data_IF_510939559730
#
_entry.id   IF_510939559730
#
_cell.length_a   1.000
_cell.length_b   1.000
_cell.length_c   1.000
_cell.angle_alpha   90.00
_cell.angle_beta   90.00
_cell.angle_gamma   90.00
#
_symmetry.space_group_name_H-M   'P 1'
#
loop_
_entity.id
_entity.type
_entity.pdbx_description
1 polymer ?
#
# COMPACT_ATOMS: atom_id res chain seq x y z
N UNK A 1 23.65 -7.56 11.71
CA UNK A 1 22.25 -7.64 12.67
C UNK A 1 20.91 -7.70 10.94
N UNK A 2 20.83 -6.66 10.33
CA UNK A 2 19.51 -6.49 9.18
C UNK A 2 19.88 -7.90 8.45
N UNK A 3 21.06 -8.05 7.92
CA UNK A 3 21.22 -9.52 7.02
C UNK A 3 20.80 -10.25 7.91
N UNK A 4 21.18 -10.63 9.25
CA UNK A 4 20.49 -12.37 9.64
C UNK A 4 18.78 -12.54 9.36
N UNK A 5 18.49 -11.06 9.86
CA UNK A 5 16.83 -11.12 9.78
C UNK A 5 16.37 -11.40 8.49
N UNK A 6 16.89 -10.50 7.29
CA UNK A 6 16.38 -10.62 6.22
C UNK A 6 16.27 -12.29 5.72
N UNK A 7 17.36 -13.21 6.32
CA UNK A 7 17.97 -14.43 6.01
C UNK A 7 16.24 -15.27 6.27
N UNK A 8 16.70 -15.48 7.76
CA UNK A 8 15.21 -15.89 8.79
C UNK A 8 14.32 -15.77 7.78
N UNK A 9 13.92 -14.45 8.05
CA UNK A 9 12.15 -13.88 7.37
C UNK A 9 12.08 -14.95 6.02
N UNK A 10 12.90 -14.76 5.53
CA UNK A 10 12.84 -15.05 4.15
C UNK A 10 12.84 -16.88 3.80
N UNK A 11 13.82 -17.76 5.12
CA UNK A 11 13.96 -18.92 4.90
C UNK A 11 12.13 -19.35 5.30
N UNK A 12 11.45 -18.31 5.72
CA UNK A 12 10.28 -18.82 6.34
C UNK A 12 9.24 -18.36 4.71
N UNK A 13 9.75 -18.24 3.93
CA UNK A 13 8.86 -17.40 2.96
C UNK A 13 8.36 -16.18 2.83
N UNK A 14 8.82 -15.17 3.67
CA UNK A 14 7.89 -13.67 4.21
C UNK A 14 9.39 -12.84 3.69
N UNK A 15 9.04 -12.01 2.55
CA UNK A 15 9.73 -11.19 2.20
C UNK A 15 10.18 -9.81 2.67
N UNK A 16 11.21 -9.32 2.75
CA UNK A 16 11.23 -8.31 3.87
C UNK A 16 11.84 -7.14 2.86
N UNK A 17 11.22 -5.90 3.01
CA UNK A 17 11.41 -4.48 2.33
C UNK A 17 12.97 -4.12 3.04
N UNK A 18 13.94 -3.72 2.69
CA UNK A 18 14.83 -3.11 3.32
C UNK A 18 14.39 -1.41 2.51
N UNK A 19 14.52 -0.34 3.86
CA UNK A 19 13.86 0.91 3.68
C UNK A 19 15.01 1.79 4.49
N UNK A 20 15.43 3.24 3.98
CA UNK A 20 14.55 3.77 2.63
C UNK A 20 15.88 4.24 1.86
N UNK A 21 15.75 3.52 0.40
CA UNK A 21 16.94 3.45 -0.22
C UNK A 21 17.13 4.88 -0.97
N UNK A 22 17.74 5.53 -0.92
CA UNK A 22 18.70 5.78 0.02
C UNK A 22 18.71 7.33 0.79
N UNK A 23 19.76 7.61 1.43
CA UNK A 23 19.83 9.07 2.62
C UNK A 23 18.91 9.45 2.86
N UNK A 24 17.71 8.64 3.73
CA UNK A 24 16.90 9.15 4.21
C UNK A 24 17.74 9.61 5.95
N UNK A 25 18.36 9.82 6.02
CA UNK A 25 18.96 10.41 7.80
C UNK A 25 18.26 11.37 8.50
N UNK A 26 17.59 12.25 7.53
CA UNK A 26 16.72 13.40 8.39
C UNK A 26 15.41 13.49 7.72
N UNK A 27 14.48 13.95 8.64
CA UNK A 27 12.73 13.33 7.80
C UNK A 27 12.22 14.94 7.96
N UNK A 28 13.01 16.04 9.04
CA UNK A 28 12.82 17.63 8.40
C UNK A 28 12.72 17.85 6.99
N UNK A 29 11.29 18.27 6.87
CA UNK A 29 10.95 18.79 5.18
C UNK A 29 11.67 18.12 3.71
N UNK A 30 11.64 16.59 4.34
CA UNK A 30 11.75 15.37 3.41
C UNK A 30 10.74 15.01 2.31
N UNK A 31 9.47 15.34 2.69
CA UNK A 31 8.29 15.52 2.09
C UNK A 31 8.19 16.47 1.10
N UNK A 32 8.69 17.48 1.38
CA UNK A 32 8.10 19.18 0.92
C UNK A 32 9.19 19.57 -0.84
N UNK A 33 8.77 18.41 -1.17
CA UNK A 33 9.78 18.45 -2.88
C UNK A 33 11.06 17.84 -2.38
N UNK A 34 11.23 16.74 -1.46
CA UNK A 34 12.18 16.24 -1.29
C UNK A 34 13.80 16.91 -0.73
N UNK A 35 14.39 16.81 0.18
CA UNK A 35 15.81 16.77 0.75
C UNK A 35 16.77 16.62 -0.31
N UNK A 36 17.56 17.33 -0.44
CA UNK A 36 18.80 16.84 -1.59
C UNK A 36 20.49 17.00 -1.15
N UNK A 37 20.58 15.87 -1.00
CA UNK A 37 22.25 15.74 -0.81
C UNK A 37 22.92 15.80 -1.92
N UNK A 38 23.90 16.29 -1.04
CA UNK A 38 25.17 16.89 -1.94
C UNK A 38 26.62 16.12 -1.50
N UNK A 39 27.03 14.60 -2.18
CA UNK A 39 27.70 13.74 -1.42
C UNK A 39 28.81 13.20 -2.29
N UNK A 40 30.16 13.53 -2.12
CA UNK A 40 31.01 12.68 -2.36
C UNK A 40 30.49 10.99 -2.67
N UNK A 41 31.06 10.79 -4.11
CA UNK A 41 30.49 8.68 -4.52
C UNK A 41 31.44 8.48 -3.47
N UNK A 42 32.71 8.26 -2.85
CA UNK A 42 33.04 7.45 -1.84
C UNK A 42 32.11 7.53 -0.36
N UNK A 43 31.66 8.82 -0.41
CA UNK A 43 30.98 8.72 0.83
C UNK A 43 29.65 7.86 0.87
N UNK A 44 28.78 8.03 -0.60
CA UNK A 44 27.89 7.79 -0.63
C UNK A 44 27.77 5.88 -0.43
N UNK A 45 28.94 5.79 -1.25
CA UNK A 45 29.26 3.86 -0.96
C UNK A 45 29.08 3.62 0.43
N UNK A 46 30.26 3.85 0.48
CA UNK A 46 30.76 3.44 2.32
C UNK A 46 29.99 3.73 3.29
N UNK A 47 29.52 5.01 3.36
CA UNK A 47 28.72 5.14 4.49
C UNK A 47 26.86 4.87 4.23
N UNK A 48 26.20 5.68 3.29
CA UNK A 48 24.92 5.44 3.09
C UNK A 48 24.12 4.04 2.75
N UNK A 49 25.16 3.63 1.31
CA UNK A 49 25.09 2.70 0.37
C UNK A 49 25.10 1.06 0.55
N UNK A 50 26.36 0.92 2.22
CA UNK A 50 26.69 0.26 2.59
C UNK A 50 25.79 -0.60 3.30
N UNK A 51 24.70 -0.05 5.08
CA UNK A 51 24.17 -1.10 4.56
C UNK A 51 22.82 -2.07 4.32
N UNK A 52 22.67 -1.15 3.26
CA UNK A 52 21.70 -1.83 1.98
C UNK A 52 22.62 -2.61 1.18
N UNK A 53 23.81 -2.86 0.92
CA UNK A 53 24.07 -3.40 0.16
C UNK A 53 24.81 -4.85 1.05
N UNK A 54 25.13 -4.67 2.08
CA UNK A 54 24.67 -5.90 3.04
C UNK A 54 23.81 -6.84 3.21
N UNK A 55 22.46 -6.14 3.40
CA UNK A 55 21.36 -6.16 3.62
C UNK A 55 20.74 -7.40 1.88
N UNK A 56 21.46 -6.90 1.27
CA UNK A 56 21.41 -7.70 -0.28
C UNK A 56 22.15 -8.17 -0.85
N UNK A 57 23.29 -7.95 -0.72
CA UNK A 57 24.52 -9.17 -1.03
C UNK A 57 24.68 -10.30 0.03
N UNK A 58 24.77 -10.04 1.47
CA UNK A 58 24.36 -11.41 2.52
C UNK A 58 23.06 -11.57 2.79
N UNK A 59 22.66 -10.37 3.04
CA UNK A 59 20.79 -11.46 3.79
C UNK A 59 19.87 -11.62 2.22
N UNK A 60 20.42 -11.46 1.00
CA UNK A 60 19.44 -11.52 -0.30
C UNK A 60 18.26 -11.30 -0.21
N UNK A 61 18.12 -9.94 0.47
CA UNK A 61 16.87 -9.28 -0.10
C UNK A 61 16.02 -9.36 -1.02
N UNK A 62 14.80 -9.48 -1.17
CA UNK A 62 14.49 -9.65 -2.07
C UNK A 62 13.12 -8.26 -2.66
N UNK A 63 13.24 -7.49 -1.29
CA UNK A 63 12.19 -5.88 -1.70
C UNK A 63 13.19 -4.75 -1.35
N UNK A 64 12.73 -3.93 -1.55
CA UNK A 64 13.40 -2.79 -1.84
C UNK A 64 12.60 -1.29 -2.03
N UNK A 65 12.47 -0.49 -0.90
CA UNK A 65 12.02 0.76 -0.96
C UNK A 65 12.71 1.84 -1.01
N UNK A 66 12.82 2.52 -2.29
CA UNK A 66 13.08 3.81 -2.32
C UNK A 66 12.72 4.97 -1.22
N UNK A 67 13.70 6.34 -0.87
CA UNK A 67 13.35 6.89 0.08
C UNK A 67 12.97 8.79 -0.94
N UNK A 68 12.73 8.93 -0.31
CA UNK A 68 11.78 10.45 -0.97
C UNK A 68 12.46 11.84 -0.69
N UNK A 69 14.16 11.38 -0.57
CA UNK A 69 14.78 12.24 -1.20
C UNK A 69 15.53 12.61 -2.47
N UNK A 70 16.61 13.42 -2.63
CA UNK A 70 17.35 13.49 -3.66
C UNK A 70 18.70 13.05 -3.05
N UNK A 71 19.56 12.79 -4.47
CA UNK A 71 20.48 12.64 -4.73
C UNK A 71 21.10 14.07 -5.70
N UNK A 72 21.87 14.60 -4.95
CA UNK A 72 21.72 16.13 -6.23
C UNK A 72 20.16 16.54 -6.64
N UNK A 73 19.83 17.08 -7.78
CA UNK A 73 18.87 17.04 -7.88
C UNK A 73 17.24 16.59 -8.44
N UNK A 74 17.81 14.60 -8.35
CA UNK A 74 17.20 14.16 -8.57
C UNK A 74 16.58 12.91 -7.42
N UNK A 75 15.17 12.73 -7.62
CA UNK A 75 14.95 11.79 -6.38
C UNK A 75 15.47 10.38 -6.84
N UNK A 76 15.19 10.37 -5.51
CA UNK A 76 16.63 8.82 -5.23
C UNK A 76 15.87 7.49 -5.90
N UNK A 77 14.68 7.29 -6.04
CA UNK A 77 13.31 6.56 -6.78
C UNK A 77 13.68 6.59 -8.21
N UNK A 78 13.92 7.76 -8.91
CA UNK A 78 14.01 8.15 -10.33
C UNK A 78 15.65 8.28 -10.82
N UNK A 79 16.63 8.08 -9.68
CA UNK A 79 17.66 8.19 -10.56
C UNK A 79 18.82 6.37 -10.53
N UNK A 80 18.80 6.51 -12.11
CA UNK A 80 19.28 5.39 -12.85
C UNK A 80 20.34 4.89 -12.16
N UNK A 81 21.44 5.54 -12.15
CA UNK A 81 22.75 5.06 -11.39
C UNK A 81 22.43 4.39 -10.07
N UNK A 82 21.68 4.82 -9.21
CA UNK A 82 21.50 4.49 -8.17
C UNK A 82 20.72 3.00 -8.03
N UNK A 83 19.59 2.94 -8.64
CA UNK A 83 18.52 1.84 -8.98
C UNK A 83 18.90 1.02 -10.17
N UNK A 84 19.25 1.05 -11.39
CA UNK A 84 19.82 0.12 -12.05
C UNK A 84 21.28 -0.02 -11.41
N UNK A 85 22.26 0.68 -12.10
CA UNK A 85 23.61 0.52 -12.12
C UNK A 85 23.57 -0.07 -10.65
N UNK A 86 24.06 0.52 -9.93
CA UNK A 86 24.60 0.18 -8.53
C UNK A 86 23.73 -0.91 -7.99
N UNK A 87 22.24 -0.65 -7.59
CA UNK A 87 21.35 -1.85 -7.22
C UNK A 87 21.28 -3.09 -7.40
N UNK A 88 20.92 -2.77 -8.98
CA UNK A 88 20.67 -4.43 -10.07
C UNK A 88 21.89 -4.42 -10.58
N UNK A 89 22.56 -4.09 -10.96
CA UNK A 89 23.57 -4.60 -11.48
C UNK A 89 25.27 -4.64 -11.38
N UNK A 90 25.72 -3.63 -10.22
CA UNK A 90 26.44 -3.94 -9.32
C UNK A 90 26.35 -4.72 -7.89
N UNK A 91 25.10 -4.67 -7.69
CA UNK A 91 24.49 -5.97 -6.44
C UNK A 91 24.14 -6.96 -6.80
N UNK A 92 23.30 -6.95 -8.34
CA UNK A 92 23.12 -8.09 -8.45
C UNK A 92 21.34 -8.19 -7.84
N UNK A 93 20.56 -7.37 -7.47
CA UNK A 93 19.27 -7.21 -7.16
C UNK A 93 18.56 -7.56 -7.87
N UNK A 94 17.91 -8.67 -8.20
CA UNK A 94 16.44 -8.71 -8.67
C UNK A 94 15.12 -9.08 -8.40
N UNK A 95 14.75 -8.59 -7.06
CA UNK A 95 13.78 -8.23 -6.35
C UNK A 95 12.58 -6.87 -6.65
N UNK A 96 11.40 -7.13 -6.07
CA UNK A 96 11.26 -5.77 -6.11
C UNK A 96 11.70 -4.41 -5.25
N UNK A 97 11.36 -3.51 -6.22
CA UNK A 97 11.76 -1.84 -6.13
C UNK A 97 10.68 -1.07 -5.89
N UNK A 98 9.71 -0.60 -4.49
CA UNK A 98 8.50 -0.22 -4.34
C UNK A 98 9.31 1.51 -4.24
N UNK A 99 8.35 2.64 -4.48
CA UNK A 99 8.63 3.88 -3.72
C UNK A 99 8.15 4.18 -2.53
N UNK A 100 8.97 4.76 -1.40
CA UNK A 100 7.83 5.09 -0.61
C UNK A 100 6.49 5.97 -0.76
N UNK A 101 5.29 6.05 -0.11
CA UNK A 101 4.41 6.32 0.01
C UNK A 101 4.17 7.65 -1.01
N UNK A 102 3.72 7.84 -2.22
CA UNK A 102 3.76 9.16 -2.64
C UNK A 102 2.71 9.83 -2.40
N UNK A 103 3.29 10.97 -2.44
CA UNK A 103 2.45 11.99 -1.89
C UNK A 103 2.59 13.25 -2.55
N UNK A 104 3.78 13.50 -3.26
CA UNK A 104 4.12 14.42 -4.03
C UNK A 104 4.31 14.51 -5.90
N UNK A 105 3.80 15.32 -6.57
CA UNK A 105 4.53 15.24 -7.67
C UNK A 105 5.84 14.93 -7.87
N UNK A 106 6.95 15.72 -7.66
CA UNK A 106 8.53 15.39 -8.15
C UNK A 106 8.79 13.73 -7.96
N UNK A 107 8.20 12.68 -7.11
CA UNK A 107 8.28 11.54 -7.20
C UNK A 107 7.34 10.49 -8.80
N UNK A 108 8.34 11.22 -9.63
CA UNK A 108 7.59 10.63 -10.64
C UNK A 108 7.26 9.68 -11.06
N UNK A 109 6.30 8.94 -11.65
CA UNK A 109 5.83 7.24 -11.20
C UNK A 109 6.86 6.86 -12.72
N UNK A 110 6.67 7.46 -13.88
CA UNK A 110 7.60 7.17 -15.10
C UNK A 110 8.97 7.50 -15.34
N UNK A 111 9.63 8.36 -14.33
CA UNK A 111 10.56 8.38 -13.97
C UNK A 111 11.36 7.33 -13.05
N UNK A 112 10.42 6.83 -12.26
CA UNK A 112 10.87 5.44 -11.40
C UNK A 112 11.35 4.47 -12.28
N UNK A 113 9.82 4.15 -13.11
CA UNK A 113 9.83 2.99 -14.00
C UNK A 113 11.62 2.93 -14.72
N UNK A 114 11.70 3.80 -15.67
CA UNK A 114 13.02 4.17 -16.10
C UNK A 114 13.92 4.28 -15.55
N UNK A 115 14.37 4.42 -13.93
CA UNK A 115 15.35 4.38 -13.11
C UNK A 115 15.47 2.74 -12.60
N UNK A 116 14.28 2.66 -13.11
CA UNK A 116 14.41 0.73 -12.39
C UNK A 116 14.03 0.11 -11.70
N UNK A 117 12.46 1.12 -11.14
CA UNK A 117 11.74 0.57 -10.39
C UNK A 117 10.73 -0.29 -10.78
N UNK A 118 9.61 -0.43 -9.95
CA UNK A 118 8.84 -1.71 -10.62
C UNK A 118 7.17 -1.17 -9.58
N UNK A 119 6.93 -0.55 -8.97
CA UNK A 119 5.48 -0.60 -7.85
C UNK A 119 5.63 0.79 -7.52
N UNK A 120 5.06 1.98 -7.98
CA UNK A 120 4.70 3.00 -7.47
C UNK A 120 3.33 2.77 -6.28
N UNK A 121 3.63 2.93 -4.76
CA UNK A 121 2.39 3.10 -3.80
C UNK A 121 2.33 4.59 -3.88
N UNK A 122 0.95 4.93 -4.23
CA UNK A 122 0.07 6.08 -4.15
C UNK A 122 -1.13 6.00 -3.91
N UNK A 123 -2.20 6.32 -3.35
CA UNK A 123 -3.33 6.20 -3.04
C UNK A 123 -3.96 7.39 -3.74
N UNK A 124 -3.14 8.17 -4.99
CA UNK A 124 -3.97 8.92 -5.88
C UNK A 124 -3.51 8.75 -7.26
N UNK A 125 -4.38 8.67 -8.08
CA UNK A 125 -4.02 8.74 -9.41
C UNK A 125 -3.07 9.76 -10.00
N UNK A 126 -1.75 9.66 -10.14
CA UNK A 126 -1.10 11.04 -10.70
C UNK A 126 -0.93 10.42 -12.54
N UNK A 127 -0.79 11.61 -13.41
CA UNK A 127 -0.95 11.20 -14.55
C UNK A 127 0.49 11.40 -15.29
N UNK A 128 1.18 11.46 -14.42
CA UNK A 128 3.11 10.77 -14.94
C UNK A 128 3.05 9.04 -14.80
N UNK A 129 2.38 8.61 -15.32
CA UNK A 129 2.29 7.10 -15.26
C UNK A 129 3.13 6.86 -17.30
N UNK A 130 3.49 5.55 -16.60
CA UNK A 130 4.28 4.39 -18.35
C UNK A 130 2.78 4.36 -18.65
N UNK A 131 2.60 4.13 -19.75
CA UNK A 131 1.50 3.82 -20.64
C UNK A 131 2.00 2.65 -21.77
N UNK A 132 0.89 1.74 -21.17
CA UNK A 132 1.01 0.15 -22.08
C UNK A 132 0.67 0.66 -23.94
N UNK A 133 0.22 1.64 -24.33
CA UNK A 133 0.30 1.92 -26.02
C UNK A 133 1.28 2.65 -26.41
N UNK A 134 2.49 3.03 -25.37
CA UNK A 134 3.77 3.69 -25.96
C UNK A 134 4.55 2.65 -25.92
N UNK A 135 5.57 2.70 -26.75
CA UNK A 135 6.69 1.19 -27.00
C UNK A 135 7.66 0.90 -26.17
N UNK A 136 8.35 2.20 -25.82
CA UNK A 136 9.15 2.70 -24.79
C UNK A 136 8.62 2.06 -23.27
N UNK A 137 7.49 2.43 -22.83
CA UNK A 137 6.90 2.22 -21.44
C UNK A 137 6.14 1.11 -21.73
N UNK A 138 6.23 0.27 -22.52
CA UNK A 138 6.19 -1.21 -22.66
C UNK A 138 6.99 -2.06 -22.27
N UNK A 139 8.26 -1.81 -23.07
CA UNK A 139 9.29 -2.12 -22.73
C UNK A 139 9.72 -2.35 -20.96
N UNK A 140 9.57 -1.09 -20.29
CA UNK A 140 9.95 -0.88 -18.95
C UNK A 140 8.71 -1.61 -17.78
N UNK A 141 7.59 -1.46 -18.30
CA UNK A 141 6.25 -1.95 -17.80
C UNK A 141 6.39 -3.35 -17.83
N UNK A 142 7.36 -3.98 -18.88
CA UNK A 142 7.43 -5.33 -18.78
C UNK A 142 8.28 -6.27 -17.71
N UNK A 143 9.75 -5.65 -17.77
CA UNK A 143 10.72 -5.36 -16.69
C UNK A 143 10.27 -5.29 -15.50
N UNK A 144 9.37 -4.36 -15.34
CA UNK A 144 8.70 -4.23 -13.51
C UNK A 144 7.46 -4.95 -13.59
N UNK A 145 6.83 -5.69 -14.71
CA UNK A 145 5.85 -6.80 -14.14
C UNK A 145 7.00 -8.11 -13.61
N UNK A 146 7.80 -8.56 -14.65
CA UNK A 146 8.98 -9.73 -14.73
C UNK A 146 9.39 -9.35 -12.94
N UNK A 147 9.84 -8.19 -12.75
CA UNK A 147 10.37 -8.46 -10.98
C UNK A 147 9.19 -8.49 -9.60
N UNK A 148 7.99 -7.90 -10.14
CA UNK A 148 6.72 -8.25 -9.30
C UNK A 148 6.66 -9.44 -9.35
N UNK A 149 6.45 -10.67 -10.51
CA UNK A 149 6.56 -11.92 -10.71
C UNK A 149 7.26 -12.48 -10.02
N UNK A 150 8.41 -12.42 -10.09
CA UNK A 150 9.82 -12.94 -9.68
C UNK A 150 9.81 -13.15 -7.99
N UNK A 151 9.36 -11.89 -7.25
CA UNK A 151 9.19 -11.68 -6.14
C UNK A 151 7.76 -12.42 -5.71
N UNK A 152 6.68 -12.66 -6.29
CA UNK A 152 5.71 -13.30 -6.16
C UNK A 152 6.10 -15.00 -6.14
N UNK A 153 6.52 -15.44 -7.18
CA UNK A 153 6.83 -16.76 -7.65
C UNK A 153 7.86 -17.31 -6.44
N UNK A 154 8.49 -16.79 -5.64
CA UNK A 154 9.85 -17.09 -4.87
C UNK A 154 9.36 -16.57 -3.34
N UNK A 155 7.94 -16.11 -2.77
CA UNK A 155 7.55 -15.93 -1.77
C UNK A 155 6.37 -16.92 -1.28
N UNK A 156 5.79 -16.79 -0.11
CA UNK A 156 4.93 -17.88 -0.04
C UNK A 156 3.71 -17.40 -0.37
N UNK A 157 3.31 -16.72 -1.20
CA UNK A 157 2.31 -15.79 -1.69
C UNK A 157 1.31 -17.21 -2.69
N UNK A 158 2.51 -17.72 -2.99
CA UNK A 158 1.51 -18.02 -4.40
C UNK A 158 1.73 -20.13 -3.84
N UNK A 159 2.54 -20.28 -2.68
CA UNK A 159 2.51 -21.96 -1.82
C UNK A 159 0.80 -21.74 -0.44
N UNK A 160 0.76 -20.71 -0.38
CA UNK A 160 -0.34 -20.57 0.42
C UNK A 160 -1.92 -21.23 0.04
N UNK A 161 -1.58 -22.74 0.15
CA UNK A 161 -3.51 -22.53 -0.01
C UNK A 161 -3.91 -21.68 0.21
N UNK A 162 -4.95 -20.95 -0.37
CA UNK A 162 -5.71 -19.98 0.21
C UNK A 162 -6.62 -20.56 1.43
N UNK A 163 -6.35 -20.72 2.76
CA UNK A 163 -7.23 -21.29 3.52
C UNK A 163 -7.92 -19.80 3.56
N UNK A 164 -9.10 -20.24 3.49
CA UNK A 164 -10.60 -19.34 3.36
C UNK A 164 -10.62 -18.54 4.83
N UNK A 165 -10.47 -17.47 4.49
CA UNK A 165 -10.07 -16.62 5.78
C UNK A 165 -11.34 -16.79 6.80
N UNK A 166 -10.89 -17.71 7.82
CA UNK A 166 -11.67 -18.05 8.90
C UNK A 166 -12.05 -17.07 9.59
N UNK A 167 -13.27 -16.55 9.37
CA UNK A 167 -12.95 -15.40 10.59
C UNK A 167 -13.39 -15.54 12.23
N UNK A 168 -12.54 -14.66 12.81
CA UNK A 168 -11.71 -15.07 14.06
C UNK A 168 -13.14 -15.50 15.03
N UNK A 169 -13.49 -16.13 16.04
CA UNK A 169 -14.33 -16.65 16.95
C UNK A 169 -15.14 -14.86 17.78
N UNK A 170 -13.77 -13.86 18.39
CA UNK A 170 -14.79 -12.61 18.53
C UNK A 170 -15.20 -12.02 17.33
N UNK A 171 -14.62 -11.94 16.00
CA UNK A 171 -15.58 -10.94 15.11
C UNK A 171 -17.04 -11.93 14.92
N UNK A 172 -17.03 -13.21 14.89
CA UNK A 172 -18.34 -13.93 15.19
C UNK A 172 -19.53 -13.37 16.13
N UNK A 173 -18.75 -13.10 16.77
CA UNK A 173 -19.44 -13.08 18.18
C UNK A 173 -19.56 -11.29 18.16
N UNK A 174 -19.38 -10.44 17.78
CA UNK A 174 -19.52 -9.21 17.44
C UNK A 174 -20.60 -8.79 16.35
N UNK A 175 -19.95 -9.70 15.05
CA UNK A 175 -21.23 -9.73 14.09
C UNK A 175 -22.30 -10.35 15.10
N UNK A 176 -22.82 -11.29 15.69
CA UNK A 176 -24.14 -11.88 16.31
C UNK A 176 -24.60 -10.48 17.16
N UNK A 177 -23.50 -9.89 17.80
CA UNK A 177 -24.27 -8.61 18.50
C UNK A 177 -24.90 -7.67 18.13
N UNK A 178 -24.08 -7.27 16.99
CA UNK A 178 -24.62 -6.06 16.32
C UNK A 178 -26.19 -6.89 15.63
N UNK A 179 -26.09 -7.63 15.24
CA UNK A 179 -27.63 -8.37 14.66
C UNK A 179 -28.26 -8.18 15.71
N UNK A 180 -28.05 -8.86 16.79
CA UNK A 180 -29.23 -8.61 18.14
C UNK A 180 -29.52 -7.21 18.30
N UNK A 181 -28.71 -6.32 18.48
CA UNK A 181 -29.23 -5.22 18.62
C UNK A 181 -29.54 -3.57 17.25
N UNK A 182 -29.36 -4.59 16.36
CA UNK A 182 -30.02 -4.35 14.66
C UNK A 182 -31.36 -4.87 14.72
N UNK A 183 -31.95 -6.22 15.14
CA UNK A 183 -32.64 -6.51 15.33
C UNK A 183 -33.97 -6.10 16.08
N UNK A 184 -33.38 -5.86 17.83
CA UNK A 184 -34.38 -4.91 18.42
C UNK A 184 -34.48 -4.06 18.27
N UNK A 185 -33.72 -2.93 17.13
CA UNK A 185 -33.81 -0.93 16.57
C UNK A 185 -34.98 -1.46 15.99
N UNK A 186 -35.50 -2.96 14.83
CA UNK A 186 -36.34 -2.98 13.95
C UNK A 186 -37.66 -3.34 14.94
N UNK A 187 -37.76 -4.08 15.77
CA UNK A 187 -38.84 -4.78 16.42
C UNK A 187 -39.58 -3.15 17.34
N UNK A 188 -38.58 -2.84 18.07
CA UNK A 188 -38.66 -1.34 18.82
C UNK A 188 -39.32 -0.73 17.59
N UNK A 189 -38.99 -0.36 16.67
CA UNK A 189 -39.18 0.77 15.49
C UNK A 189 -40.83 0.57 15.36
N UNK A 190 -41.06 -0.56 15.22
CA UNK A 190 -42.20 -1.46 14.98
C UNK A 190 -43.55 -1.62 15.79
N UNK A 191 -43.27 -1.56 16.80
CA UNK A 191 -43.48 -1.43 18.17
C UNK A 191 -44.62 0.34 17.95
N UNK A 192 -43.39 1.29 18.18
CA UNK A 192 -43.88 2.77 17.87
C UNK A 192 -44.55 3.19 17.17
N UNK A 193 -44.41 2.45 16.03
CA UNK A 193 -45.03 2.54 14.32
C UNK A 193 -46.70 2.48 14.60
N UNK A 194 -46.61 0.51 15.16
CA UNK A 194 -48.10 0.38 15.48
C UNK A 194 -49.01 1.39 16.66
N UNK A 195 -48.16 1.60 17.91
CA UNK A 195 -49.15 2.05 18.67
C UNK A 195 -49.41 3.48 18.41
N UNK A 196 -48.53 3.94 17.32
CA UNK A 196 -49.38 5.37 16.78
C UNK A 196 -49.87 5.09 16.40
N UNK A 197 -49.90 4.38 15.24
CA UNK A 197 -51.68 4.44 14.23
C UNK A 197 -52.63 3.80 14.95
N UNK A 198 -52.71 2.86 16.13
CA UNK A 198 -53.67 3.02 16.42
C UNK A 198 -54.46 4.17 17.44
N UNK A 199 -53.21 4.82 17.69
CA UNK A 199 -53.70 6.35 18.94
C UNK A 199 -54.29 6.84 17.86
N UNK A 200 -53.73 7.05 16.73
CA UNK A 200 -54.74 7.60 15.47
C UNK A 200 -56.05 7.39 15.12
N UNK A 201 -56.02 5.98 15.37
CA UNK A 201 -57.52 5.59 14.89
C UNK A 201 -58.26 5.94 16.34
N UNK A 202 -57.89 5.72 17.67
CA UNK A 202 -58.82 6.19 18.91
C UNK A 202 -59.00 7.63 18.69
N UNK A 203 -57.95 8.13 17.98
CA UNK A 203 -58.58 10.01 18.15
C UNK A 203 -59.13 10.30 16.76
N UNK A 204 -59.81 9.47 16.04
CA UNK A 204 -59.92 9.65 14.50
C UNK A 204 -61.65 10.46 15.15
N UNK A 205 -62.20 11.51 14.98
CA UNK A 205 -63.76 12.44 15.10
C UNK A 205 -64.48 11.08 14.27
N UNK A 206 -65.50 10.54 15.56
CA UNK A 206 -66.91 9.78 14.99
C UNK A 206 -67.60 10.69 14.13
N UNK A 207 -67.61 9.82 12.85
CA UNK A 207 -68.82 10.61 12.04
C UNK A 207 -69.95 11.19 13.08
N UNK A 208 -70.04 12.12 13.15
CA UNK A 208 -71.78 12.63 13.38
C UNK A 208 -72.77 11.75 12.41
N UNK A 209 -73.56 10.86 13.52
CA UNK A 209 -74.85 10.26 12.62
C UNK A 209 -75.49 11.46 11.87
N UNK A 210 -75.50 11.58 10.76
CA UNK A 210 -77.11 13.03 10.56
C UNK A 210 -78.10 12.36 11.00
N UNK A 211 -79.02 12.87 11.20
CA UNK A 211 -80.83 12.31 11.57
C UNK A 211 -81.25 12.13 10.11
N UNK A 212 -81.62 10.73 9.82
CA UNK A 212 -82.62 11.13 8.73
C UNK A 212 -83.61 11.47 9.10
N UNK A 213 -83.72 13.13 8.53
CA UNK A 213 -85.25 14.03 8.18
C UNK A 213 -86.42 13.04 7.99
N UNK A 214 -87.57 13.33 8.89
CA UNK A 214 -88.44 13.41 8.06
C UNK A 214 -88.91 13.51 6.75
#
# INVERSE_FOLDING_TARGET
MAAVVIKEAQAKGVYTTIKHFALNEQETHRSDNGQCYWVREQAIRELYLKPFEIAIKEGKSKGLMTSFTRVGLRWCGGTYPLVTTVLREEWGFRGLVICDFHTDAYMDSKQMIYAGGDLNLTGTAYWKTAKSNEAEDCVMLRRASHNILYALANSNAMNQKILGYEIPDWQKLLFLGEGVVGAGFIAWGAIVIVRTLRRKEENAPKAEETPAGE
#
